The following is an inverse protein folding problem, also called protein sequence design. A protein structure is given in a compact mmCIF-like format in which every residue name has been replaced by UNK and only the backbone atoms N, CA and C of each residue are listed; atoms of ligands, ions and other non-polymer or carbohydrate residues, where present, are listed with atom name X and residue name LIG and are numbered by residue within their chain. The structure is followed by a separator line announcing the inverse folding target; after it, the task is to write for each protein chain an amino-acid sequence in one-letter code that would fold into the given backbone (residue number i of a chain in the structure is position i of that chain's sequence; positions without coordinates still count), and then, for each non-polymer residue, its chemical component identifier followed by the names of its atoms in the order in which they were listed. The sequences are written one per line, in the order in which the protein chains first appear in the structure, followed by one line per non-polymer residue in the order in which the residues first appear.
data_IF_944558968546
#
_entry.id   IF_944558968546
#
_cell.length_a   1.000
_cell.length_b   1.000
_cell.length_c   1.000
_cell.angle_alpha   90.00
_cell.angle_beta   90.00
_cell.angle_gamma   90.00
#
_symmetry.space_group_name_H-M   'P 1'
#
loop_
_entity.id
_entity.type
_entity.pdbx_description
1 polymer ?
#
# COMPACT_ATOMS: atom_id res chain seq x y z
N UNK A 1 30.54 -9.04 1.05
CA UNK A 1 29.37 -8.45 2.07
C UNK A 1 28.74 -9.67 2.61
N UNK A 2 28.40 -9.28 4.46
CA UNK A 2 27.91 -10.69 5.02
C UNK A 2 26.80 -9.72 5.78
N UNK A 3 25.47 -9.98 5.78
CA UNK A 3 24.46 -9.37 6.58
C UNK A 3 24.91 -10.31 7.57
N UNK A 4 24.54 -9.67 8.41
CA UNK A 4 23.48 -9.92 9.91
C UNK A 4 22.74 -10.63 9.60
N UNK A 5 22.16 -12.04 10.48
CA UNK A 5 20.97 -12.39 10.46
C UNK A 5 19.48 -11.19 10.86
N UNK A 6 20.09 -10.36 11.13
CA UNK A 6 19.04 -9.25 11.91
C UNK A 6 19.02 -8.59 10.10
N UNK A 7 19.92 -7.84 10.20
CA UNK A 7 19.62 -7.13 8.57
C UNK A 7 19.10 -7.89 7.08
N UNK A 8 19.26 -9.04 7.23
CA UNK A 8 18.93 -9.97 6.11
C UNK A 8 17.07 -10.11 6.72
N UNK A 9 16.74 -10.62 7.49
CA UNK A 9 15.66 -10.63 7.93
C UNK A 9 14.95 -9.20 7.37
N UNK A 10 15.38 -8.01 8.09
CA UNK A 10 15.01 -6.37 7.47
C UNK A 10 14.98 -6.75 6.06
N UNK A 11 15.53 -7.07 5.64
CA UNK A 11 15.60 -6.97 3.63
C UNK A 11 14.72 -8.13 3.41
N UNK A 12 14.62 -9.47 3.88
CA UNK A 12 13.52 -10.43 3.95
C UNK A 12 11.86 -9.65 3.56
N UNK A 13 11.48 -8.82 5.00
CA UNK A 13 10.47 -8.47 4.84
C UNK A 13 10.52 -7.67 3.95
N UNK A 14 11.20 -6.44 3.55
CA UNK A 14 11.31 -5.33 2.28
C UNK A 14 11.20 -6.52 0.93
N UNK A 15 11.64 -7.33 0.89
CA UNK A 15 11.47 -8.00 -0.22
C UNK A 15 10.09 -8.84 -0.63
N UNK A 16 9.51 -8.93 0.48
CA UNK A 16 8.10 -9.83 0.57
C UNK A 16 7.37 -8.85 0.21
N UNK A 17 7.38 -7.57 1.07
CA UNK A 17 6.45 -6.57 0.21
C UNK A 17 6.33 -5.81 -0.64
N UNK A 18 7.71 -5.90 -1.26
CA UNK A 18 8.17 -5.54 -2.27
C UNK A 18 7.50 -6.13 -3.71
N UNK A 19 7.65 -7.85 -3.69
CA UNK A 19 7.42 -8.83 -4.27
C UNK A 19 5.67 -9.16 -4.43
N UNK A 20 4.93 -8.72 -3.16
CA UNK A 20 3.27 -8.90 -3.04
C UNK A 20 3.18 -7.24 -3.97
N UNK A 21 3.08 -6.03 -3.63
CA UNK A 21 3.07 -4.98 -5.13
C UNK A 21 3.48 -4.74 -5.97
N UNK A 22 4.24 -5.91 -6.44
CA UNK A 22 4.64 -5.93 -7.52
C UNK A 22 3.81 -6.73 -8.57
N UNK A 23 3.67 -7.90 -7.87
CA UNK A 23 2.43 -8.83 -8.22
C UNK A 23 1.28 -8.82 -8.86
N UNK A 24 0.94 -8.13 -7.78
CA UNK A 24 -0.88 -7.18 -7.58
C UNK A 24 -0.48 -6.30 -8.85
N UNK A 25 0.08 -5.45 -9.16
CA UNK A 25 0.33 -4.48 -9.81
C UNK A 25 0.55 -5.10 -11.73
N UNK A 26 1.13 -6.44 -11.74
CA UNK A 26 1.42 -7.12 -12.87
C UNK A 26 -0.13 -7.73 -13.24
N UNK A 27 -0.39 -8.43 -12.27
CA UNK A 27 -1.94 -9.46 -12.21
C UNK A 27 -3.14 -8.40 -12.46
N UNK A 28 -2.74 -6.86 -11.72
CA UNK A 28 -3.84 -6.20 -12.40
C UNK A 28 -3.63 -5.83 -13.85
N UNK A 29 -2.65 -5.89 -14.83
CA UNK A 29 -2.38 -5.85 -16.43
C UNK A 29 -2.60 -7.44 -17.33
N UNK A 30 -2.87 -7.84 -16.17
CA UNK A 30 -2.85 -9.54 -17.17
C UNK A 30 -1.51 -10.18 -17.14
N UNK A 31 -0.04 -9.27 -16.70
CA UNK A 31 1.08 -10.15 -16.97
C UNK A 31 1.36 -11.13 -16.18
N UNK A 32 2.21 -11.89 -16.59
CA UNK A 32 3.30 -13.24 -15.59
C UNK A 32 3.96 -12.85 -14.54
N UNK A 33 3.88 -12.88 -13.16
CA UNK A 33 4.98 -12.32 -12.04
C UNK A 33 4.85 -13.28 -11.72
N UNK A 34 5.44 -14.53 -11.96
CA UNK A 34 6.23 -15.91 -11.89
C UNK A 34 7.98 -15.80 -11.84
N UNK A 35 8.11 -14.95 -12.39
CA UNK A 35 9.50 -13.97 -12.55
C UNK A 35 9.91 -13.45 -10.79
N UNK A 36 8.52 -12.57 -10.72
CA UNK A 36 9.06 -11.75 -9.25
C UNK A 36 9.03 -12.76 -7.87
N UNK A 37 7.84 -14.01 -8.11
CA UNK A 37 8.01 -14.21 -6.96
C UNK A 37 9.11 -15.36 -6.77
N UNK A 38 10.02 -15.57 -7.72
CA UNK A 38 11.43 -16.14 -7.90
C UNK A 38 12.34 -15.73 -6.70
N UNK A 39 12.53 -14.21 -6.63
CA UNK A 39 13.08 -13.97 -5.51
C UNK A 39 12.66 -14.11 -3.90
N UNK A 40 11.65 -14.60 -4.13
CA UNK A 40 11.35 -14.93 -2.15
C UNK A 40 12.67 -15.97 -2.20
N UNK A 41 12.27 -17.18 -3.46
CA UNK A 41 13.11 -18.40 -3.19
C UNK A 41 13.89 -18.45 -3.34
N UNK A 42 14.95 -17.30 -4.19
CA UNK A 42 16.32 -16.77 -4.45
C UNK A 42 16.62 -16.34 -2.64
N UNK A 43 16.60 -15.23 -2.39
CA UNK A 43 16.86 -14.99 -1.06
C UNK A 43 16.54 -16.23 0.18
N UNK A 44 15.72 -17.15 0.14
CA UNK A 44 15.40 -17.81 1.11
C UNK A 44 16.53 -18.83 0.95
N UNK A 45 17.33 -19.47 -0.31
CA UNK A 45 18.29 -20.43 -0.84
C UNK A 45 19.56 -19.66 -0.08
N UNK A 46 19.32 -18.04 -0.43
CA UNK A 46 20.94 -17.37 0.34
C UNK A 46 20.79 -17.34 1.81
N UNK A 47 19.62 -17.28 2.96
CA UNK A 47 19.24 -16.95 4.06
C UNK A 47 20.20 -18.73 4.46
N UNK A 48 19.70 -19.78 3.73
CA UNK A 48 20.26 -20.99 3.83
C UNK A 48 21.56 -20.91 4.18
N UNK A 49 22.45 -20.58 2.67
CA UNK A 49 23.68 -20.50 2.75
C UNK A 49 24.09 -19.72 4.17
N UNK A 50 23.37 -18.80 4.29
CA UNK A 50 24.16 -17.90 5.45
C UNK A 50 24.21 -18.42 7.02
N UNK A 51 23.27 -20.04 7.30
CA UNK A 51 23.07 -20.34 8.35
C UNK A 51 22.02 -19.66 9.16
N UNK A 52 20.98 -18.91 9.04
CA UNK A 52 19.68 -18.68 9.02
C UNK A 52 18.66 -18.96 8.85
N UNK A 53 18.82 -20.74 9.12
CA UNK A 53 17.82 -21.56 9.07
C UNK A 53 16.75 -21.58 9.52
N UNK A 54 16.06 -20.63 10.60
CA UNK A 54 14.43 -20.18 11.07
C UNK A 54 14.12 -18.66 10.19
N UNK A 55 14.97 -18.13 9.46
CA UNK A 55 14.15 -17.52 8.22
C UNK A 55 13.45 -18.45 7.10
N UNK A 56 13.52 -19.19 6.92
CA UNK A 56 13.15 -20.20 5.79
C UNK A 56 12.79 -21.44 6.42
N UNK A 57 11.85 -22.35 5.38
CA UNK A 57 11.00 -23.28 5.49
C UNK A 57 11.26 -23.75 4.11
N UNK A 58 11.54 -25.45 3.97
CA UNK A 58 10.66 -26.24 3.19
C UNK A 58 9.28 -26.62 3.14
N UNK A 59 8.56 -26.48 1.64
CA UNK A 59 7.31 -26.48 1.52
C UNK A 59 7.27 -27.10 0.20
N UNK A 60 6.90 -28.69 0.33
CA UNK A 60 7.03 -29.21 -1.16
C UNK A 60 8.24 -29.52 -1.82
N UNK A 61 9.05 -29.17 -0.89
CA UNK A 61 10.28 -29.48 -1.79
C UNK A 61 11.34 -28.06 -2.36
N UNK A 62 10.32 -26.89 -2.05
CA UNK A 62 10.23 -25.46 -2.61
C UNK A 62 11.36 -24.78 -0.97
N UNK A 63 11.97 -24.02 -0.88
CA UNK A 63 12.64 -23.85 -0.11
C UNK A 63 11.81 -21.91 -0.06
N UNK A 64 11.38 -21.61 1.02
CA UNK A 64 11.03 -20.60 1.12
C UNK A 64 10.81 -19.22 2.22
N UNK A 65 11.04 -18.30 2.36
CA UNK A 65 11.14 -17.68 3.98
C UNK A 65 9.89 -18.44 4.60
N UNK A 66 10.08 -18.59 5.86
CA UNK A 66 9.35 -19.34 6.66
C UNK A 66 8.11 -18.61 7.03
N UNK A 67 6.77 -19.43 7.66
CA UNK A 67 5.77 -19.29 7.69
C UNK A 67 5.56 -17.90 8.56
N UNK A 68 6.53 -17.53 9.60
CA UNK A 68 6.61 -16.69 10.85
C UNK A 68 6.74 -15.48 10.08
N UNK A 69 7.95 -15.00 9.48
CA UNK A 69 8.04 -14.00 8.94
C UNK A 69 7.14 -13.46 7.49
N UNK A 70 6.45 -14.19 7.08
CA UNK A 70 5.10 -14.32 5.51
C UNK A 70 4.46 -13.63 6.83
N UNK A 71 4.11 -14.32 7.91
CA UNK A 71 2.61 -14.10 8.85
C UNK A 71 2.68 -12.11 9.24
N UNK A 72 4.41 -12.08 9.81
CA UNK A 72 4.21 -10.78 10.02
C UNK A 72 4.46 -9.88 8.97
N UNK A 73 5.06 -10.05 7.69
CA UNK A 73 4.39 -9.33 6.51
C UNK A 73 3.31 -9.24 6.39
N UNK A 74 1.98 -10.13 6.37
CA UNK A 74 0.97 -9.82 5.76
C UNK A 74 0.17 -8.97 7.02
N UNK A 75 0.77 -9.03 8.13
CA UNK A 75 -0.14 -8.28 9.00
C UNK A 75 0.26 -6.79 9.12
N UNK A 76 1.45 -6.38 8.94
CA UNK A 76 2.12 -5.21 7.97
C UNK A 76 1.41 -4.99 7.20
N UNK A 77 1.25 -5.30 5.65
CA UNK A 77 1.03 -5.16 4.41
C UNK A 77 -0.55 -4.95 5.05
N UNK A 78 -1.29 -5.57 5.58
CA UNK A 78 -2.96 -5.16 6.00
C UNK A 78 -2.72 -4.25 6.30
N UNK A 79 -2.39 -3.68 7.01
CA UNK A 79 -1.92 -2.42 8.25
C UNK A 79 -2.45 -1.20 7.23
N UNK A 80 -1.11 -1.30 6.07
CA UNK A 80 -0.87 -0.25 5.32
C UNK A 80 -1.72 -0.17 4.52
N UNK A 81 -2.08 -0.96 3.99
CA UNK A 81 -3.62 -1.37 2.98
C UNK A 81 -4.51 -1.19 3.65
N UNK A 82 -5.15 -0.72 4.58
CA UNK A 82 -6.02 0.34 5.47
C UNK A 82 -5.87 1.20 5.15
N UNK A 83 -4.79 1.65 5.70
CA UNK A 83 -4.21 3.24 5.56
C UNK A 83 -4.87 3.85 4.53
N UNK A 84 -3.86 2.90 3.70
CA UNK A 84 -3.99 3.78 2.19
C UNK A 84 -5.34 4.06 1.57
N UNK A 85 -6.08 2.97 1.89
CA UNK A 85 -7.57 2.96 1.19
C UNK A 85 -8.45 4.13 1.67
N UNK A 86 -8.13 4.35 3.19
CA UNK A 86 -8.86 5.67 3.80
C UNK A 86 -8.43 6.88 3.40
N UNK A 87 -6.99 7.00 3.41
CA UNK A 87 -6.47 8.33 2.88
C UNK A 87 -6.76 8.76 1.05
N UNK A 88 -6.76 7.11 0.29
CA UNK A 88 -7.20 7.65 -0.91
C UNK A 88 -8.75 8.32 -1.02
N UNK A 89 -9.89 7.07 -0.14
CA UNK A 89 -10.81 7.59 -0.15
C UNK A 89 -11.24 9.37 -0.04
N UNK A 90 -10.37 9.63 0.88
CA UNK A 90 -10.97 11.00 1.51
C UNK A 90 -10.26 12.22 0.48
N UNK A 91 -8.89 11.81 -0.18
CA UNK A 91 -8.58 12.35 -1.08
C UNK A 91 -9.65 12.56 -2.79
N UNK A 92 -9.72 11.41 -2.55
CA UNK A 92 -10.57 11.29 -4.20
C UNK A 92 -12.26 11.88 -3.79
N UNK A 93 -12.61 11.80 -2.69
CA UNK A 93 -14.14 12.42 -2.52
C UNK A 93 -13.79 14.01 -2.71
N UNK A 94 -12.49 14.64 -1.78
CA UNK A 94 -12.53 15.87 -1.19
C UNK A 94 -12.21 16.78 -2.67
N UNK A 95 -11.17 15.59 -3.52
CA UNK A 95 -11.08 16.73 -4.81
C UNK A 95 -12.37 16.39 -5.67
N UNK A 96 -13.22 15.47 -5.81
CA UNK A 96 -14.89 15.48 -6.63
C UNK A 96 -15.25 16.90 -6.36
N UNK A 97 -15.50 16.90 -4.09
CA UNK A 97 -16.50 18.02 -4.22
C UNK A 97 -15.80 18.93 -4.19
N UNK A 98 -14.71 19.41 -3.75
CA UNK A 98 -13.70 20.79 -4.83
C UNK A 98 -14.10 21.07 -5.79
N UNK A 99 -14.04 20.32 -6.59
CA UNK A 99 -13.56 20.71 -8.04
C UNK A 99 -15.54 21.15 -8.63
N UNK A 100 -16.71 20.28 -7.82
CA UNK A 100 -18.02 20.37 -8.06
C UNK A 100 -18.13 22.17 -7.24
N UNK A 101 -17.50 22.29 -6.43
CA UNK A 101 -17.36 23.83 -5.84
C UNK A 101 -17.31 25.07 -6.35
N UNK A 102 -16.13 25.04 -7.39
CA UNK A 102 -14.86 26.03 -7.90
C UNK A 102 -15.95 26.59 -9.27
N UNK A 103 -15.81 27.39 -9.58
CA UNK A 103 -15.88 28.18 -11.22
C UNK A 103 -14.54 27.92 -11.81
N UNK A 104 -14.88 27.77 -13.28
CA UNK A 104 -13.63 27.69 -13.69
C UNK A 104 -12.78 29.55 -14.27
N UNK A 105 -13.11 29.69 -13.57
CA UNK A 105 -12.91 31.23 -13.45
C UNK A 105 -11.66 30.80 -11.76
N UNK A 106 -12.17 30.66 -11.38
CA UNK A 106 -11.32 30.49 -10.32
C UNK A 106 -10.71 29.48 -9.84
N UNK A 107 -10.38 28.47 -10.81
CA UNK A 107 -9.44 27.79 -10.88
C UNK A 107 -8.19 28.39 -12.05
N UNK A 108 -8.53 29.34 -13.00
CA UNK A 108 -7.63 30.13 -13.43
C UNK A 108 -7.00 30.92 -13.07
N UNK A 109 -7.26 31.45 -11.50
CA UNK A 109 -6.44 32.31 -10.80
C UNK A 109 -5.87 31.29 -9.26
N UNK A 110 -5.51 29.87 -9.82
CA UNK A 110 -5.36 29.23 -8.54
C UNK A 110 -3.73 29.38 -8.16
N UNK A 111 -2.76 29.50 -9.21
CA UNK A 111 -1.41 30.05 -9.10
C UNK A 111 -1.08 31.12 -8.06
N UNK A 112 -1.97 32.01 -8.23
CA UNK A 112 -2.23 33.63 -7.84
C UNK A 112 -2.60 33.55 -6.72
N UNK A 113 -3.50 32.31 -5.73
CA UNK A 113 -4.10 31.91 -4.88
C UNK A 113 -4.40 31.28 -3.71
N UNK A 114 -3.40 32.11 -2.66
CA UNK A 114 -3.30 31.18 -1.57
C UNK A 114 -4.23 30.64 -1.00
N UNK A 115 -5.91 30.76 -0.83
CA UNK A 115 -6.97 30.51 -0.24
C UNK A 115 -7.47 28.87 -0.88
N UNK A 116 -7.18 29.06 -2.11
CA UNK A 116 -7.11 27.43 -2.51
C UNK A 116 -6.92 26.28 -2.29
N UNK A 117 -5.52 26.07 -1.96
CA UNK A 117 -4.85 25.14 -1.19
C UNK A 117 -5.47 24.43 0.20
N UNK A 118 -5.74 26.05 0.67
CA UNK A 118 -6.80 25.89 2.27
C UNK A 118 -7.65 25.40 2.15
N UNK A 119 -8.42 25.89 0.84
CA UNK A 119 -9.99 25.59 0.97
C UNK A 119 -10.03 23.83 0.19
N UNK A 120 -8.85 23.31 -0.47
CA UNK A 120 -9.09 21.84 -0.81
C UNK A 120 -8.65 20.74 0.42
N UNK A 121 -8.01 21.44 1.20
CA UNK A 121 -7.35 20.92 2.61
C UNK A 121 -9.00 20.74 3.51
N UNK A 122 -9.60 21.73 3.11
CA UNK A 122 -10.83 21.61 4.12
C UNK A 122 -12.07 20.44 3.95
N UNK A 123 -11.95 20.26 2.75
CA UNK A 123 -12.55 19.21 1.99
C UNK A 123 -11.63 17.82 2.25
N UNK A 124 -10.32 17.51 2.16
CA UNK A 124 -9.80 16.46 2.81
C UNK A 124 -9.83 16.11 4.41
N UNK A 125 -9.83 17.15 5.21
CA UNK A 125 -10.33 17.13 6.74
C UNK A 125 -11.65 16.40 7.07
N UNK A 126 -12.84 17.42 6.65
CA UNK A 126 -14.06 17.04 6.10
C UNK A 126 -14.26 15.41 6.42
N UNK A 127 -13.65 14.68 4.93
CA UNK A 127 -13.95 13.14 4.90
C UNK A 127 -12.80 12.70 5.96
N UNK A 128 -12.03 13.06 6.19
CA UNK A 128 -10.98 12.69 7.02
C UNK A 128 -11.67 12.33 8.42
N UNK A 129 -12.45 13.13 9.05
CA UNK A 129 -13.26 13.55 10.52
C UNK A 129 -14.23 12.32 10.19
N UNK A 130 -14.98 12.59 8.78
CA UNK A 130 -15.74 11.70 8.70
C UNK A 130 -15.59 9.64 8.61
N UNK A 131 -14.81 9.97 7.85
CA UNK A 131 -14.60 8.40 8.17
C UNK A 131 -13.64 8.08 9.74
N UNK A 132 -13.03 9.02 9.82
CA UNK A 132 -12.47 8.64 11.75
C UNK A 132 -13.31 8.16 12.11
N UNK A 133 -14.47 8.77 12.26
CA UNK A 133 -15.57 8.88 13.64
C UNK A 133 -16.58 7.63 13.16
N UNK A 134 -17.13 7.80 11.99
CA UNK A 134 -18.65 6.77 11.20
C UNK A 134 -17.46 5.83 10.54
N UNK A 135 -16.86 5.30 10.02
CA UNK A 135 -15.78 4.22 9.13
C UNK A 135 -16.66 5.01 7.82
N UNK A 136 -17.88 3.34 7.26
CA UNK A 136 -18.31 3.36 6.05
C UNK A 136 -20.20 3.46 6.35
N UNK A 137 -20.48 3.74 7.55
CA UNK A 137 -21.75 4.01 8.25
C UNK A 137 -22.49 4.21 7.60
N UNK A 138 -22.05 6.08 7.35
CA UNK A 138 -22.73 7.29 6.78
C UNK A 138 -22.67 6.82 5.35
N UNK A 139 -21.51 6.35 4.10
CA UNK A 139 -21.20 6.45 3.04
C UNK A 139 -22.31 5.48 2.42
N UNK A 140 -23.25 6.75 1.41
CA UNK A 140 -24.13 5.96 0.46
C UNK A 140 -23.79 6.57 -1.03
N UNK A 141 -23.76 5.65 -1.63
CA UNK A 141 -24.21 5.67 -3.11
C UNK A 141 -25.37 5.86 -3.11
N UNK A 142 -25.73 7.39 -3.79
CA UNK A 142 -27.18 7.97 -4.57
C UNK A 142 -26.98 8.58 -6.04
N UNK A 143 -28.15 7.48 -6.74
CA UNK A 143 -27.63 8.31 -8.30
C UNK A 143 -27.87 10.06 -8.35
N UNK A 144 -27.33 10.38 -9.33
CA UNK A 144 -27.00 11.90 -9.87
C UNK A 144 -28.43 12.38 -10.40
N UNK A 145 -28.94 13.22 -9.80
CA UNK A 145 -30.78 13.51 -10.21
C UNK A 145 -30.33 14.67 -11.20
#
# INVERSE_FOLDING_TARGET
MKFTKKEFRELLLILLAGTWVRSAVMESRGEDFKNVEKWNEYFALMAKQLGYDDLVEIYKGIIMPSNDICLENEEEMEEFMDEIFWEELEVRLGKRDFYESVSKEDLSEMDKSPWLPDKIDSFYRKYKKEFTEFGIDRLRIVPKK
#
